data_IF_107028477782
#
_entry.id   IF_107028477782
#
_cell.length_a   1.000
_cell.length_b   1.000
_cell.length_c   1.000
_cell.angle_alpha   90.00
_cell.angle_beta   90.00
_cell.angle_gamma   90.00
#
_symmetry.space_group_name_H-M   'P 1'
#
loop_
_entity.id
_entity.type
_entity.pdbx_description
1 polymer ?
#
# COMPACT_ATOMS: atom_id res chain seq x y z
N UNK A 1 -0.68 -21.02 -1.99
CA UNK A 1 -1.11 -21.30 -2.96
C UNK A 1 -2.42 -20.25 -2.95
N UNK A 2 -1.81 -19.16 -4.04
CA UNK A 2 -3.34 -18.18 -4.45
C UNK A 2 -3.66 -18.18 -5.73
N UNK A 3 -5.08 -18.00 -5.96
CA UNK A 3 -5.24 -17.63 -7.17
C UNK A 3 -5.46 -16.07 -7.82
N UNK A 4 -4.97 -15.94 -9.13
CA UNK A 4 -5.11 -14.58 -10.06
C UNK A 4 -5.90 -14.34 -10.34
N UNK A 5 -6.80 -13.25 -10.12
CA UNK A 5 -8.08 -13.15 -10.68
C UNK A 5 -8.05 -11.69 -11.18
N UNK A 6 -8.91 -11.19 -12.33
CA UNK A 6 -9.22 -10.04 -12.75
C UNK A 6 -10.77 -9.64 -13.15
N UNK A 7 -11.31 -8.83 -13.75
CA UNK A 7 -12.30 -8.19 -13.34
C UNK A 7 -12.19 -6.44 -13.87
N UNK A 8 -12.91 -6.38 -14.89
CA UNK A 8 -13.25 -5.12 -15.09
C UNK A 8 -14.81 -4.53 -14.58
N UNK A 9 -13.31 -3.05 -13.48
CA UNK A 9 -13.77 -2.56 -12.68
C UNK A 9 -14.42 -0.68 -12.88
N UNK A 10 -14.91 -0.50 -12.81
CA UNK A 10 -15.13 1.41 -13.17
C UNK A 10 -14.58 1.41 -14.88
N UNK A 11 -14.53 0.69 -15.39
CA UNK A 11 -14.40 0.39 -16.32
C UNK A 11 -12.90 0.45 -17.09
N UNK A 12 -12.48 -0.51 -15.78
CA UNK A 12 -10.55 -0.90 -16.36
C UNK A 12 -10.46 -2.07 -15.38
N UNK A 13 -9.89 -3.31 -16.22
CA UNK A 13 -9.59 -4.60 -15.87
C UNK A 13 -8.50 -4.34 -14.72
N UNK A 14 -8.89 -5.01 -13.56
CA UNK A 14 -8.19 -4.88 -12.27
C UNK A 14 -7.85 -5.90 -11.94
N UNK A 15 -6.73 -6.68 -11.22
CA UNK A 15 -6.20 -7.71 -11.03
C UNK A 15 -5.89 -7.44 -8.74
N UNK A 16 -6.26 -8.74 -8.71
CA UNK A 16 -6.09 -9.25 -7.36
C UNK A 16 -4.98 -10.89 -7.15
N UNK A 17 -4.51 -11.07 -6.65
CA UNK A 17 -4.37 -12.43 -5.51
C UNK A 17 -5.19 -12.61 -4.38
N UNK A 18 -6.02 -13.89 -5.22
CA UNK A 18 -6.99 -14.45 -3.91
C UNK A 18 -6.33 -15.74 -3.42
N UNK A 19 -6.08 -15.48 -2.18
CA UNK A 19 -5.04 -16.17 -0.89
C UNK A 19 -6.47 -16.73 0.12
N UNK A 20 -6.12 -17.79 0.86
CA UNK A 20 -7.33 -18.65 1.49
C UNK A 20 -8.31 -19.12 0.93
N UNK A 21 -8.76 -19.42 1.87
CA UNK A 21 -10.59 -20.13 1.70
C UNK A 21 -11.37 -19.14 1.35
N UNK A 22 -12.73 -18.57 0.22
CA UNK A 22 -13.43 -17.70 -0.50
C UNK A 22 -14.28 -17.14 1.41
N UNK A 23 -14.61 -18.19 1.91
CA UNK A 23 -15.93 -18.36 2.90
C UNK A 23 -14.95 -17.45 4.08
N UNK A 24 -14.14 -17.49 4.35
CA UNK A 24 -13.17 -16.90 5.32
C UNK A 24 -12.88 -15.09 5.67
N UNK A 25 -13.28 -14.69 6.30
CA UNK A 25 -12.54 -13.39 7.15
C UNK A 25 -11.88 -12.75 6.29
N UNK A 26 -12.41 -11.56 5.17
CA UNK A 26 -11.43 -11.07 4.47
C UNK A 26 -10.74 -9.94 4.96
N UNK A 27 -9.12 -9.88 4.37
CA UNK A 27 -8.20 -8.89 4.39
C UNK A 27 -8.31 -8.37 3.14
N UNK A 28 -8.40 -7.12 2.87
CA UNK A 28 -8.47 -6.20 1.68
C UNK A 28 -6.43 -5.52 1.69
N UNK A 29 -5.57 -6.21 1.04
CA UNK A 29 -4.53 -5.58 1.24
C UNK A 29 -3.69 -4.81 0.21
N UNK A 30 -3.62 -3.29 0.62
CA UNK A 30 -3.70 -2.21 -0.48
C UNK A 30 -1.86 -1.96 -0.47
N UNK A 31 -1.16 -1.89 -1.59
CA UNK A 31 -0.26 -1.48 -1.79
C UNK A 31 0.47 0.09 -1.67
N UNK A 32 1.70 0.19 -1.53
CA UNK A 32 2.44 1.91 -1.84
C UNK A 32 2.61 2.04 -3.30
N UNK A 33 2.29 3.48 -3.59
CA UNK A 33 2.39 4.14 -4.81
C UNK A 33 3.08 3.42 -5.85
N UNK A 34 3.41 3.01 -6.31
CA UNK A 34 4.89 2.27 -7.28
C UNK A 34 4.57 0.81 -6.95
N UNK A 35 4.44 0.05 -6.33
CA UNK A 35 4.20 -1.39 -5.51
C UNK A 35 2.94 -2.12 -6.18
N UNK A 36 2.46 -3.53 -6.25
CA UNK A 36 2.17 -4.08 -6.69
C UNK A 36 1.56 -5.19 -5.64
N UNK A 37 0.95 -6.33 -6.09
CA UNK A 37 0.18 -7.05 -5.34
C UNK A 37 0.90 -8.04 -4.17
N UNK A 38 2.24 -8.83 -4.78
CA UNK A 38 3.24 -9.69 -4.51
C UNK A 38 4.27 -8.97 -3.50
N UNK A 39 3.89 -7.94 -3.17
CA UNK A 39 4.49 -7.29 -2.12
C UNK A 39 4.09 -8.18 -0.45
N UNK A 40 2.71 -8.10 -0.57
CA UNK A 40 2.16 -8.97 0.44
C UNK A 40 2.30 -10.60 0.45
N UNK A 41 2.87 -11.10 -0.58
CA UNK A 41 3.23 -13.00 -0.75
C UNK A 41 3.32 -13.55 0.70
N UNK A 42 4.06 -12.55 1.62
CA UNK A 42 4.49 -13.06 3.16
C UNK A 42 3.66 -13.66 3.64
N UNK A 43 2.86 -11.70 3.85
CA UNK A 43 1.72 -12.02 4.73
C UNK A 43 0.48 -12.57 4.75
N UNK A 44 0.42 -12.60 3.37
CA UNK A 44 -0.73 -13.17 2.78
C UNK A 44 -0.69 -14.63 3.09
N UNK A 45 0.29 -15.28 2.99
CA UNK A 45 0.82 -16.63 2.89
C UNK A 45 0.76 -17.23 4.45
N UNK A 46 1.08 -16.28 5.30
CA UNK A 46 0.87 -16.69 6.50
C UNK A 46 -0.36 -16.25 7.44
N UNK A 47 -1.56 -15.42 6.96
CA UNK A 47 -2.39 -15.42 6.89
C UNK A 47 -3.53 -16.14 6.54
N UNK A 48 -3.91 -16.62 5.47
CA UNK A 48 -4.48 -17.65 4.42
C UNK A 48 -4.88 -18.78 4.75
N UNK A 49 -4.67 -19.47 6.56
CA UNK A 49 -4.78 -20.73 6.98
C UNK A 49 -5.91 -20.06 7.62
N UNK A 50 -6.30 -18.43 8.10
CA UNK A 50 -7.48 -17.72 8.95
C UNK A 50 -8.35 -17.38 8.33
N UNK A 51 -7.69 -16.42 6.90
CA UNK A 51 -8.43 -15.21 6.23
C UNK A 51 -8.41 -15.64 5.37
N UNK A 52 -9.45 -15.03 3.89
CA UNK A 52 -8.84 -14.78 2.98
C UNK A 52 -8.12 -13.37 2.41
N UNK A 53 -7.50 -13.43 2.03
CA UNK A 53 -6.13 -12.24 1.80
C UNK A 53 -6.34 -11.75 0.31
N UNK A 54 -6.84 -10.54 0.03
CA UNK A 54 -7.09 -9.92 -1.22
C UNK A 54 -6.04 -8.86 -1.44
N UNK A 55 -5.06 -9.04 -2.15
CA UNK A 55 -3.81 -8.68 -2.38
C UNK A 55 -4.33 -7.81 -3.61
N UNK A 56 -4.87 -6.84 -3.50
CA UNK A 56 -5.34 -5.57 -4.75
C UNK A 56 -4.15 -4.73 -5.80
N UNK A 57 -4.43 -5.28 -6.87
CA UNK A 57 -3.53 -4.28 -8.07
C UNK A 57 -4.47 -2.68 -8.34
N UNK A 58 -3.55 -1.64 -7.48
CA UNK A 58 -4.23 -0.69 -7.68
C UNK A 58 -4.44 -0.25 -9.44
N UNK A 59 -5.45 0.39 -10.53
CA UNK A 59 -4.99 0.59 -11.20
C UNK A 59 -3.88 1.54 -12.10
N UNK A 60 -3.38 0.75 -12.84
CA UNK A 60 -1.98 1.06 -13.88
C UNK A 60 -0.87 0.93 -12.56
N UNK A 61 -0.97 -0.46 -11.89
CA UNK A 61 0.38 -1.26 -11.30
C UNK A 61 0.25 -2.45 -11.41
N UNK A 62 1.09 -3.47 -11.53
CA UNK A 62 1.18 -4.73 -11.00
C UNK A 62 0.27 -5.36 -12.37
N UNK A 63 -0.14 -6.33 -12.67
CA UNK A 63 -0.87 -6.84 -13.59
C UNK A 63 -2.78 -5.88 -14.10
N UNK A 64 -2.74 -5.00 -13.24
CA UNK A 64 -3.98 -4.02 -13.39
C UNK A 64 -3.79 -3.19 -14.62
N UNK A 65 -4.32 -2.84 -15.75
CA UNK A 65 -4.54 -2.02 -16.70
C UNK A 65 -4.48 -0.54 -16.07
N UNK A 66 -3.02 0.06 -17.18
CA UNK A 66 -3.25 1.39 -17.14
C UNK A 66 -4.48 1.98 -17.00
N UNK A 67 -4.61 2.59 -17.13
CA UNK A 67 -6.31 4.07 -16.90
C UNK A 67 -5.28 5.29 -17.33
N UNK A 68 -6.41 6.18 -17.56
CA UNK A 68 -6.69 7.46 -17.71
C UNK A 68 -5.60 8.07 -16.43
N UNK A 69 -4.43 9.05 -16.88
CA UNK A 69 -3.83 9.25 -16.07
C UNK A 69 -4.88 10.49 -14.91
N UNK A 70 -5.54 11.06 -15.19
CA UNK A 70 -5.78 11.89 -13.99
C UNK A 70 -7.15 10.94 -13.42
N UNK A 71 -6.74 9.89 -13.54
CA UNK A 71 -7.81 8.67 -12.51
C UNK A 71 -6.63 8.15 -11.31
N UNK A 72 -5.81 8.31 -11.82
CA UNK A 72 -4.23 7.96 -10.99
C UNK A 72 -4.61 8.86 -9.47
N UNK A 73 -6.09 8.91 -8.37
CA UNK A 73 -5.64 9.51 -7.78
C UNK A 73 -7.01 8.40 -6.42
N UNK A 74 -6.56 9.16 -5.59
CA UNK A 74 -7.11 7.93 -3.94
C UNK A 74 -8.48 7.89 -3.99
N UNK A 75 -9.82 8.94 -4.77
CA UNK A 75 -10.75 8.77 -4.52
C UNK A 75 -11.33 7.67 -5.88
N UNK A 76 -10.70 7.48 -7.06
CA UNK A 76 -10.27 6.73 -7.40
C UNK A 76 -10.29 5.15 -7.05
N UNK A 77 -9.01 4.75 -6.56
CA UNK A 77 -8.96 3.79 -5.54
C UNK A 77 -9.64 3.35 -4.90
N UNK A 78 -10.34 3.70 -3.97
CA UNK A 78 -11.47 3.61 -3.28
C UNK A 78 -12.81 3.40 -3.43
N UNK A 79 -13.21 4.02 -4.78
CA UNK A 79 -14.13 3.13 -5.65
C UNK A 79 -13.96 1.76 -6.18
N UNK A 80 -13.03 1.97 -7.19
CA UNK A 80 -12.09 0.79 -7.29
C UNK A 80 -12.35 -1.01 -6.46
N UNK A 81 -11.62 -0.54 -4.99
CA UNK A 81 -11.84 -1.20 -3.72
C UNK A 81 -13.29 -1.57 -3.48
N UNK A 82 -14.41 -0.71 -3.29
CA UNK A 82 -15.62 -0.89 -3.08
C UNK A 82 -15.60 -1.51 -4.08
N UNK A 83 -16.11 -1.37 -5.45
CA UNK A 83 -16.89 -1.73 -6.23
C UNK A 83 -16.20 -3.51 -6.43
N UNK A 84 -15.05 -3.78 -6.19
CA UNK A 84 -14.20 -5.03 -6.06
C UNK A 84 -15.13 -5.95 -4.74
N UNK A 85 -14.86 -4.91 -3.69
CA UNK A 85 -15.92 -5.79 -2.44
C UNK A 85 -17.12 -5.78 -2.43
N UNK A 86 -18.01 -5.36 -2.91
CA UNK A 86 -18.98 -5.54 -3.60
C UNK A 86 -18.95 -6.60 -4.61
N UNK A 87 -18.40 -7.04 -6.10
CA UNK A 87 -18.64 -8.07 -6.66
C UNK A 87 -18.42 -9.11 -6.29
N UNK A 88 -17.38 -9.14 -5.44
CA UNK A 88 -17.04 -10.30 -4.21
C UNK A 88 -18.01 -10.96 -3.41
N UNK A 89 -19.09 -9.75 -3.10
CA UNK A 89 -19.71 -10.12 -2.38
C UNK A 89 -19.54 -10.33 -0.47
N UNK A 90 -18.66 -9.54 -0.67
CA UNK A 90 -18.08 -9.18 1.21
C UNK A 90 -18.49 -7.49 1.98
N UNK A 91 -19.39 -7.52 2.58
CA UNK A 91 -20.34 -6.53 2.91
C UNK A 91 -18.94 -5.62 3.60
N UNK A 92 -18.34 -6.43 4.21
CA UNK A 92 -17.13 -5.65 5.60
C UNK A 92 -15.88 -6.79 5.71
N UNK A 93 -14.60 -5.87 5.54
CA UNK A 93 -13.46 -6.21 5.48
C UNK A 93 -12.50 -5.58 6.91
N UNK A 94 -11.08 -6.65 6.68
CA UNK A 94 -9.96 -5.99 7.45
C UNK A 94 -9.32 -5.52 6.63
N UNK A 95 -8.39 -4.27 6.90
CA UNK A 95 -7.66 -3.67 5.66
C UNK A 95 -6.10 -3.35 6.09
N UNK A 96 -5.42 -4.11 5.49
CA UNK A 96 -4.12 -3.64 5.85
C UNK A 96 -3.46 -2.75 4.38
N UNK A 97 -3.01 -1.31 5.01
CA UNK A 97 -2.56 -0.22 3.81
C UNK A 97 -1.10 -0.01 3.95
N UNK A 98 -0.20 -0.29 2.58
CA UNK A 98 0.88 0.57 3.15
C UNK A 98 1.06 1.60 2.08
N UNK A 99 1.45 2.94 3.04
CA UNK A 99 1.85 4.36 1.76
C UNK A 99 0.40 4.59 1.81
N UNK A 100 0.34 4.49 0.28
CA UNK A 100 -0.77 5.01 -0.73
C UNK A 100 -1.85 4.25 -0.36
N UNK A 101 -1.31 3.07 -0.17
CA UNK A 101 -2.76 2.17 0.25
C UNK A 101 -2.90 2.08 1.61
N UNK A 102 -2.65 2.40 2.73
CA UNK A 102 -3.36 2.97 4.00
C UNK A 102 -3.91 4.34 4.18
N UNK A 103 -3.82 4.92 3.03
CA UNK A 103 -4.43 6.50 2.82
C UNK A 103 -6.31 6.02 2.28
N UNK A 104 -5.66 5.11 1.71
CA UNK A 104 -6.75 4.90 0.78
C UNK A 104 -7.59 3.95 1.84
N UNK A 105 -7.10 3.28 2.77
CA UNK A 105 -7.77 2.68 3.85
C UNK A 105 -8.14 3.68 4.93
N UNK A 106 -7.77 4.93 5.26
CA UNK A 106 -8.09 5.78 5.83
C UNK A 106 -9.52 6.12 4.94
N UNK A 107 -9.56 6.69 3.46
CA UNK A 107 -10.86 7.24 2.96
C UNK A 107 -11.26 6.46 3.09
N UNK A 108 -11.49 4.93 2.69
CA UNK A 108 -12.70 4.10 3.07
C UNK A 108 -13.07 3.88 4.47
N UNK A 109 -12.41 4.50 5.74
CA UNK A 109 -12.96 4.60 6.66
C UNK A 109 -14.06 5.51 6.80
N UNK A 110 -13.43 6.85 6.26
CA UNK A 110 -14.11 7.93 6.06
C UNK A 110 -15.41 7.91 5.17
N UNK A 111 -15.37 7.53 4.59
CA UNK A 111 -16.84 7.47 3.75
C UNK A 111 -17.42 6.09 3.66
N UNK A 112 -16.78 5.24 3.92
CA UNK A 112 -17.32 3.59 4.06
C UNK A 112 -17.24 2.65 5.42
N UNK A 113 -17.54 3.80 6.69
CA UNK A 113 -17.00 3.19 7.61
C UNK A 113 -17.61 1.80 8.13
N UNK A 114 -18.69 1.15 7.90
CA UNK A 114 -19.56 0.44 8.24
C UNK A 114 -18.66 -1.16 7.41
N UNK A 115 -17.55 -0.56 6.36
CA UNK A 115 -16.97 -1.33 5.11
C UNK A 115 -15.75 -2.31 6.06
N UNK A 116 -15.29 -1.27 7.34
CA UNK A 116 -13.90 -1.56 7.46
C UNK A 116 -14.30 -2.68 8.97
N UNK A 117 -13.44 -3.98 9.13
CA UNK A 117 -13.69 -4.71 10.33
C UNK A 117 -12.40 -3.77 11.31
N UNK A 118 -11.29 -3.60 10.50
CA UNK A 118 -10.17 -3.47 11.36
C UNK A 118 -9.26 -2.44 9.97
N UNK A 119 -8.45 -1.87 10.61
CA UNK A 119 -6.99 -0.67 9.68
C UNK A 119 -6.15 -0.96 10.12
N UNK A 120 -5.22 -2.16 9.27
CA UNK A 120 -3.59 -1.66 9.80
C UNK A 120 -2.88 -0.70 8.91
N UNK A 121 -2.21 -0.30 9.49
CA UNK A 121 -1.06 1.13 8.81
C UNK A 121 -0.04 0.80 8.86
N UNK A 122 0.37 0.32 7.52
CA UNK A 122 1.87 0.41 7.31
C UNK A 122 2.47 1.93 6.91
N UNK A 123 3.28 2.12 7.58
CA UNK A 123 4.12 3.61 7.91
C UNK A 123 3.50 4.80 7.07
N UNK A 124 2.32 5.21 7.45
CA UNK A 124 1.47 6.69 6.89
C UNK A 124 0.61 6.78 8.18
N UNK A 125 0.11 7.77 7.93
CA UNK A 125 -1.01 8.73 8.69
C UNK A 125 -1.63 10.20 8.06
N UNK A 126 -2.33 10.63 8.88
CA UNK A 126 -2.68 11.77 8.53
C UNK A 126 -2.08 12.64 8.20
N UNK A 127 -1.02 12.76 8.54
CA UNK A 127 -0.08 13.65 8.14
C UNK A 127 1.44 12.98 7.33
N UNK A 128 1.58 13.69 6.22
CA UNK A 128 2.57 13.22 5.16
C UNK A 128 3.82 14.16 5.33
N UNK A 129 4.90 14.28 5.91
CA UNK A 129 6.14 14.66 6.00
C UNK A 129 6.49 15.07 4.25
N UNK A 130 6.76 16.75 4.59
CA UNK A 130 7.40 17.49 3.84
C UNK A 130 8.64 16.62 2.85
N UNK A 131 9.42 15.97 3.52
CA UNK A 131 11.36 15.38 3.09
C UNK A 131 10.66 14.21 2.44
N UNK A 132 9.56 13.35 2.67
CA UNK A 132 9.29 12.18 2.38
C UNK A 132 8.47 12.17 1.36
N UNK A 133 7.54 13.17 1.15
CA UNK A 133 6.83 13.45 -0.04
C UNK A 133 7.49 13.93 -1.29
N UNK A 134 8.43 15.06 -1.06
CA UNK A 134 9.48 15.26 -2.19
C UNK A 134 10.06 13.97 -2.60
N UNK A 135 10.89 13.32 -1.86
CA UNK A 135 11.96 12.40 -2.07
C UNK A 135 11.12 11.57 -2.95
N UNK A 136 10.00 10.80 -2.88
CA UNK A 136 8.95 10.38 -3.08
C UNK A 136 8.34 10.61 -4.71
N UNK A 137 8.16 12.15 -5.17
CA UNK A 137 8.08 12.46 -6.22
C UNK A 137 9.47 12.65 -7.18
N UNK A 138 10.08 13.06 -6.19
CA UNK A 138 11.68 13.05 -7.35
C UNK A 138 11.84 11.94 -7.93
N UNK A 139 11.71 10.75 -7.09
CA UNK A 139 12.10 9.45 -7.89
C UNK A 139 11.21 8.87 -9.15
N UNK A 140 10.10 8.67 -8.41
CA UNK A 140 8.79 8.81 -9.23
C UNK A 140 8.73 9.50 -10.64
N UNK A 141 9.04 10.68 -10.85
CA UNK A 141 9.34 11.84 -11.86
C UNK A 141 10.41 11.55 -12.74
N UNK A 142 11.57 10.66 -12.55
CA UNK A 142 12.78 10.33 -12.65
C UNK A 142 12.75 8.63 -13.30
N UNK A 143 11.77 7.81 -13.19
CA UNK A 143 12.25 6.41 -13.30
C UNK A 143 12.02 6.27 -14.74
N UNK A 144 13.27 5.58 -15.67
CA UNK A 144 13.49 5.22 -16.95
C UNK A 144 12.12 4.78 -17.50
N UNK A 145 11.85 5.31 -18.58
CA UNK A 145 11.09 4.44 -19.70
C UNK A 145 11.73 3.15 -19.73
N UNK A 146 12.89 2.77 -19.93
CA UNK A 146 12.47 1.21 -19.87
C UNK A 146 14.54 1.30 -19.09
N UNK A 147 15.12 0.00 -19.14
CA UNK A 147 16.58 -0.77 -18.08
C UNK A 147 16.94 -1.51 -19.04
N UNK A 148 18.11 -1.65 -19.82
CA UNK A 148 19.20 -2.32 -20.42
C UNK A 148 18.97 -3.83 -19.85
N UNK A 149 19.20 -4.30 -18.90
CA UNK A 149 18.77 -5.23 -18.05
C UNK A 149 18.19 -5.23 -16.74
N UNK A 150 17.59 -6.56 -16.23
CA UNK A 150 16.79 -6.53 -14.90
C UNK A 150 17.95 -6.20 -13.65
N UNK A 151 19.22 -6.40 -14.13
CA UNK A 151 20.05 -5.66 -12.90
C UNK A 151 20.24 -4.36 -13.05
N UNK A 152 20.24 -3.77 -14.12
CA UNK A 152 20.16 -1.93 -13.99
C UNK A 152 18.95 -1.40 -13.66
N UNK A 153 17.58 -2.50 -13.89
CA UNK A 153 16.70 -2.36 -12.63
C UNK A 153 16.77 -2.32 -11.40
N UNK A 154 17.41 -3.26 -10.90
CA UNK A 154 17.59 -3.49 -9.17
C UNK A 154 18.81 -2.70 -8.76
N UNK A 155 20.12 -2.05 -9.64
CA UNK A 155 20.29 -1.30 -9.21
C UNK A 155 19.95 0.09 -8.93
N UNK A 156 19.21 0.55 -10.05
CA UNK A 156 18.29 1.78 -9.94
C UNK A 156 17.30 1.48 -8.57
N UNK A 157 16.40 0.96 -8.57
CA UNK A 157 16.07 0.74 -6.65
C UNK A 157 16.37 0.85 -6.06
N UNK A 158 17.78 -0.05 -6.05
CA UNK A 158 18.40 0.25 -4.95
C UNK A 158 19.09 1.42 -4.28
N UNK A 159 19.24 2.39 -5.34
CA UNK A 159 19.85 3.84 -5.41
C UNK A 159 18.42 4.77 -5.22
N UNK A 160 17.32 4.39 -5.42
CA UNK A 160 16.28 5.21 -5.16
C UNK A 160 15.29 4.85 -4.09
N UNK A 161 14.93 3.88 -3.84
CA UNK A 161 14.04 2.94 -3.29
C UNK A 161 14.73 3.14 -1.54
N UNK A 162 14.84 3.90 -0.44
CA UNK A 162 15.79 4.06 0.66
C UNK A 162 15.32 2.46 1.32
N UNK A 163 14.30 2.28 1.55
CA UNK A 163 13.66 1.09 1.81
C UNK A 163 14.52 0.08 1.69
N UNK A 164 15.20 -0.67 0.04
CA UNK A 164 15.45 -1.64 -0.46
C UNK A 164 17.16 -1.31 -0.04
N UNK A 165 17.94 -0.37 0.67
CA UNK A 165 19.03 -0.29 0.55
C UNK A 165 19.26 -0.94 1.38
N UNK A 166 18.98 -1.31 2.68
CA UNK A 166 19.36 -2.22 3.45
C UNK A 166 19.01 -3.80 3.61
N UNK A 167 18.09 -4.26 2.63
CA UNK A 167 17.98 -5.29 2.35
C UNK A 167 19.13 -5.94 1.46
N UNK A 168 19.90 -7.27 1.37
CA UNK A 168 20.14 -8.38 0.71
C UNK A 168 19.78 -8.08 -0.99
N UNK A 169 20.80 -7.74 -1.82
CA UNK A 169 20.66 -7.68 -2.92
C UNK A 169 19.72 -8.66 -3.37
N UNK A 170 20.15 -10.36 -3.15
CA UNK A 170 19.21 -11.56 -3.74
C UNK A 170 17.50 -11.02 -2.98
N UNK A 171 17.17 -10.28 -2.21
CA UNK A 171 15.74 -10.15 -1.69
C UNK A 171 14.94 -9.32 -2.16
N UNK A 172 15.93 -7.90 -2.55
CA UNK A 172 15.48 -7.05 -3.77
C UNK A 172 15.31 -7.56 -5.50
N UNK A 173 16.17 -8.84 -5.94
CA UNK A 173 16.09 -9.01 -6.95
C UNK A 173 14.65 -9.97 -6.75
N UNK A 174 14.73 -11.11 -5.84
CA UNK A 174 13.42 -11.62 -5.68
C UNK A 174 11.68 -10.91 -5.81
N UNK A 175 11.73 -9.56 -5.04
CA UNK A 175 10.94 -8.50 -5.02
C UNK A 175 10.80 -7.91 -6.14
N UNK A 176 11.84 -7.79 -6.88
CA UNK A 176 11.36 -6.82 -8.18
C UNK A 176 11.53 -7.47 -9.42
N UNK A 177 11.29 -9.07 -9.44
CA UNK A 177 11.06 -9.85 -10.56
C UNK A 177 9.71 -9.96 -10.82
N UNK A 178 8.45 -9.81 -10.01
CA UNK A 178 7.16 -9.27 -9.80
C UNK A 178 6.91 -8.05 -10.04
N UNK A 179 7.73 -6.99 -9.82
CA UNK A 179 7.60 -5.68 -10.45
C UNK A 179 7.99 -4.87 -11.70
N UNK A 180 8.85 -6.08 -12.57
CA UNK A 180 9.33 -5.33 -14.07
C UNK A 180 8.86 -6.31 -14.73
N UNK A 181 9.01 -6.05 -16.09
CA UNK A 181 8.88 -6.72 -17.58
C UNK A 181 10.09 -6.73 -18.50
N UNK A 182 9.86 -7.53 -19.15
CA UNK A 182 10.83 -7.63 -20.28
C UNK A 182 9.89 -7.51 -21.58
N UNK A 183 10.03 -6.58 -22.12
CA UNK A 183 9.36 -6.17 -23.60
C UNK A 183 10.97 -5.59 -24.58
N UNK A 184 10.47 -5.32 -25.50
CA UNK A 184 10.80 -4.74 -26.87
C UNK A 184 12.09 -3.70 -26.68
N UNK A 185 12.25 -3.00 -26.00
CA UNK A 185 12.74 -1.92 -25.49
C UNK A 185 13.57 -2.32 -24.02
N UNK A 186 13.34 -3.24 -23.51
CA UNK A 186 14.31 -3.87 -22.35
C UNK A 186 13.10 -3.66 -21.48
N UNK A 187 13.73 -3.68 -20.28
CA UNK A 187 13.04 -3.84 -18.66
C UNK A 187 12.39 -2.81 -18.24
N UNK A 188 11.29 -2.86 -17.66
CA UNK A 188 10.52 -1.80 -17.33
C UNK A 188 9.81 -1.95 -16.39
N UNK A 189 9.27 -1.27 -15.74
CA UNK A 189 8.69 -1.58 -14.35
C UNK A 189 7.14 -1.83 -14.84
N UNK A 190 6.16 -2.79 -14.18
CA UNK A 190 4.54 -2.37 -14.04
C UNK A 190 3.45 -2.07 -14.04
N UNK A 191 4.60 -0.73 -13.63
CA UNK A 191 3.27 0.75 -13.11
C UNK A 191 3.33 1.74 -14.37
N UNK A 192 2.29 2.45 -14.56
CA UNK A 192 1.91 3.35 -15.44
C UNK A 192 2.97 4.51 -15.34
N UNK A 193 4.15 5.18 -16.28
CA UNK A 193 5.13 6.01 -16.51
C UNK A 193 4.29 7.44 -15.83
N UNK A 194 2.53 7.34 -16.22
CA UNK A 194 1.97 8.77 -16.26
C UNK A 194 1.34 8.94 -14.88
N UNK A 195 1.76 7.93 -14.08
CA UNK A 195 1.71 8.04 -12.27
C UNK A 195 3.17 9.14 -11.80
N UNK A 196 3.90 8.82 -12.44
CA UNK A 196 5.14 10.12 -11.98
C UNK A 196 5.07 11.33 -13.00
N UNK A 197 4.40 11.60 -13.83
CA UNK A 197 4.28 12.67 -14.49
C UNK A 197 2.81 13.46 -14.25
N UNK A 198 2.22 12.61 -13.54
CA UNK A 198 0.53 13.86 -12.64
C UNK A 198 1.40 14.74 -11.86
N UNK A 199 0.93 15.89 -11.58
CA UNK A 199 1.41 17.04 -11.27
C UNK A 199 0.77 16.29 -9.55
N UNK A 200 1.91 16.75 -8.37
CA UNK A 200 1.20 16.66 -7.44
C UNK A 200 0.08 17.16 -6.48
N UNK A 201 -0.66 16.97 -5.95
CA UNK A 201 -1.61 17.88 -5.00
C UNK A 201 -1.10 19.27 -5.03
N UNK A 202 -2.31 19.84 -4.78
CA UNK A 202 -1.82 21.59 -3.92
C UNK A 202 -1.70 21.30 -2.69
N UNK A 203 -0.73 22.47 -1.82
CA UNK A 203 -0.92 22.39 -0.81
C UNK A 203 -2.07 22.27 -0.04
N UNK A 204 -3.24 23.28 -0.41
CA UNK A 204 -4.71 23.21 -0.30
C UNK A 204 -5.64 21.91 -0.01
N UNK A 205 -5.04 21.34 -1.32
CA UNK A 205 -5.86 19.86 -1.21
C UNK A 205 -5.64 18.98 -0.35
N UNK A 206 -4.00 19.05 -0.08
CA UNK A 206 -3.34 18.45 0.82
C UNK A 206 -4.02 18.30 2.12
N UNK A 207 -4.11 19.70 2.74
CA UNK A 207 -4.52 19.84 3.80
C UNK A 207 -5.59 19.72 3.99
N UNK A 208 -6.59 20.22 2.92
CA UNK A 208 -8.34 19.10 3.27
C UNK A 208 -8.13 17.56 3.46
N UNK A 209 -7.48 17.23 2.90
CA UNK A 209 -7.32 15.76 2.75
C UNK A 209 -6.87 15.13 4.26
N UNK A 210 -5.66 15.55 4.63
CA UNK A 210 -5.17 15.76 6.69
C UNK A 210 -6.09 15.75 7.23
N UNK A 211 -7.00 16.95 7.00
CA UNK A 211 -7.77 17.32 7.99
C UNK A 211 -9.08 16.01 8.11
N UNK A 212 -9.60 15.94 7.06
CA UNK A 212 -10.45 14.66 6.79
C UNK A 212 -10.23 13.26 7.35
N UNK A 213 -8.53 12.60 7.00
CA UNK A 213 -7.93 11.99 7.97
C UNK A 213 -8.08 11.90 9.33
N UNK A 214 -7.39 12.94 9.71
CA UNK A 214 -7.58 13.40 11.08
C UNK A 214 -8.33 13.16 12.05
N UNK A 215 -10.26 13.68 11.48
CA UNK A 215 -11.34 13.11 11.73
C UNK A 215 -11.75 11.51 11.61
N UNK A 216 -11.27 11.09 10.33
CA UNK A 216 -11.70 9.88 10.44
C UNK A 216 -10.52 8.71 11.63
N UNK A 217 -9.53 9.28 11.79
CA UNK A 217 -8.58 8.36 12.56
C UNK A 217 -9.35 8.92 13.97
N UNK A 218 -9.71 9.63 14.57
CA UNK A 218 -10.27 9.85 15.62
C UNK A 218 -11.60 9.67 15.70
N UNK A 219 -12.46 8.90 14.68
CA UNK A 219 -13.99 8.55 14.69
C UNK A 219 -14.16 6.94 14.19
N UNK A 220 -12.96 6.58 13.89
CA UNK A 220 -12.62 4.88 13.80
C UNK A 220 -13.10 4.46 14.84
N UNK A 221 -14.39 3.79 15.16
CA UNK A 221 -14.51 2.59 16.26
C UNK A 221 -14.00 1.19 16.19
N UNK A 222 -13.35 0.94 14.81
CA UNK A 222 -12.66 -0.37 14.67
C UNK A 222 -11.28 -0.73 15.35
N UNK A 223 -10.49 -1.74 15.68
CA UNK A 223 -9.16 -1.73 15.68
C UNK A 223 -8.29 -1.15 14.98
N UNK A 224 -7.27 -0.51 15.51
CA UNK A 224 -5.99 0.57 14.49
C UNK A 224 -4.59 0.11 14.69
N UNK A 225 -4.17 -0.38 13.93
CA UNK A 225 -2.30 -0.91 14.06
C UNK A 225 -1.64 -0.06 13.10
N UNK A 226 -0.79 0.59 13.83
CA UNK A 226 0.30 1.52 13.11
C UNK A 226 1.46 0.78 13.05
N UNK A 227 1.83 0.20 12.16
CA UNK A 227 2.97 -0.30 11.86
C UNK A 227 3.91 0.92 11.34
N UNK A 228 5.46 1.05 12.13
CA UNK A 228 6.09 2.20 11.32
C UNK A 228 7.42 2.45 11.42
N UNK A 229 8.16 2.68 10.08
CA UNK A 229 10.09 2.55 10.46
C UNK A 229 10.13 3.87 11.36
N UNK A 230 11.25 3.25 12.12
CA UNK A 230 11.66 4.11 13.39
C UNK A 230 12.55 5.57 12.73
N UNK A 231 12.78 5.19 11.46
CA UNK A 231 13.53 5.66 10.73
C UNK A 231 12.90 6.41 9.00
N UNK A 232 11.43 6.37 9.57
CA UNK A 232 10.52 7.28 8.58
C UNK A 232 10.85 8.58 7.86
N UNK A 233 10.55 8.85 7.13
CA UNK A 233 10.65 10.35 6.69
C UNK A 233 9.37 10.77 5.89
N UNK A 234 8.26 9.75 6.05
CA UNK A 234 7.17 10.16 5.65
C UNK A 234 5.63 10.01 6.76
N UNK A 235 6.11 9.20 8.01
CA UNK A 235 5.34 9.46 8.68
C UNK A 235 6.09 9.73 9.92
N UNK A 236 6.42 11.15 10.37
CA UNK A 236 7.19 11.85 11.23
C UNK A 236 6.70 11.12 12.90
N UNK A 237 7.79 11.31 14.27
CA UNK A 237 7.58 10.31 15.24
C UNK A 237 6.33 10.99 15.86
N UNK A 238 6.13 12.80 15.80
CA UNK A 238 5.51 13.24 16.09
C UNK A 238 3.92 13.14 15.71
N UNK A 239 3.79 12.94 14.07
CA UNK A 239 2.86 12.88 13.42
C UNK A 239 2.12 11.25 14.46
N UNK A 240 2.59 10.29 14.81
CA UNK A 240 2.82 9.29 15.11
C UNK A 240 1.83 9.05 16.29
N UNK A 241 2.67 10.16 17.76
CA UNK A 241 2.29 9.91 19.00
C UNK A 241 1.09 11.28 19.17
N UNK A 242 0.68 12.30 17.63
CA UNK A 242 -0.32 12.69 17.64
C UNK A 242 -1.56 11.65 17.79
N UNK A 243 -1.28 10.56 16.40
CA UNK A 243 -2.44 9.65 16.18
C UNK A 243 -2.43 8.67 17.43
N UNK A 244 -1.46 8.35 17.98
CA UNK A 244 -1.76 7.26 19.75
C UNK A 244 -2.65 8.47 20.23
N UNK A 245 -2.73 9.91 20.66
CA UNK A 245 -3.28 10.83 21.37
C UNK A 245 -4.95 10.85 21.21
N UNK A 246 -5.21 10.97 19.45
CA UNK A 246 -6.33 10.50 18.89
C UNK A 246 -7.02 10.04 18.88
N UNK A 247 -6.70 8.40 19.17
CA UNK A 247 -7.15 6.91 19.15
C UNK A 247 -6.46 6.58 20.12
N UNK A 248 -6.82 6.55 21.24
CA UNK A 248 -6.03 5.63 22.20
C UNK A 248 -5.98 4.44 22.51
N UNK A 249 -7.00 3.92 21.45
CA UNK A 249 -6.76 1.97 21.42
C UNK A 249 -6.33 1.82 20.32
N UNK A 250 -5.44 2.89 19.49
CA UNK A 250 -4.55 2.81 17.93
C UNK A 250 -3.05 1.86 19.00
N UNK A 251 -2.59 0.62 18.25
CA UNK A 251 -1.60 -0.21 18.63
C UNK A 251 -0.32 0.50 17.93
N UNK A 252 0.85 0.92 18.15
CA UNK A 252 1.36 1.67 17.87
C UNK A 252 2.78 0.16 17.38
N UNK A 253 3.71 -0.03 16.94
CA UNK A 253 4.75 -0.57 16.63
C UNK A 253 5.81 -0.08 15.65
N UNK A 254 6.72 0.43 16.62
CA UNK A 254 8.17 0.79 15.70
C UNK A 254 8.71 -0.16 15.04
N UNK A 255 9.27 0.04 13.65
CA UNK A 255 10.33 -1.26 13.56
C UNK A 255 11.86 -0.42 13.48
N UNK A 256 12.60 -1.08 14.05
CA UNK A 256 14.19 -0.54 13.91
C UNK A 256 14.89 -0.42 12.77
N UNK A 257 15.54 0.07 12.47
CA UNK A 257 16.02 0.39 11.45
C UNK A 257 15.58 0.30 10.27
N UNK A 258 14.56 0.77 9.84
CA UNK A 258 13.65 0.45 8.51
C UNK A 258 13.03 2.26 8.60
N UNK A 259 13.16 2.86 7.29
CA UNK A 259 12.56 4.23 6.86
C UNK A 259 11.35 3.48 6.29
N UNK A 260 10.76 5.09 5.39
CA UNK A 260 9.50 3.91 4.74
C UNK A 260 9.87 3.37 3.80
N UNK A 261 9.26 2.24 3.82
CA UNK A 261 8.11 1.59 4.79
C UNK A 261 8.75 0.43 5.39
N UNK A 262 8.76 -0.49 6.57
CA UNK A 262 8.95 -1.95 6.64
C UNK A 262 8.12 -2.34 5.91
N UNK A 263 8.46 -3.49 5.53
CA UNK A 263 8.54 -4.83 4.03
C UNK A 263 7.46 -5.73 5.15
N UNK A 264 6.83 -5.94 6.37
CA UNK A 264 6.20 -6.46 7.19
C UNK A 264 6.74 -7.81 7.25
N UNK A 265 8.13 -8.14 6.95
CA UNK A 265 8.71 -9.41 7.43
C UNK A 265 9.17 -9.43 8.32
N UNK A 266 10.07 -8.27 9.22
CA UNK A 266 10.46 -7.90 10.26
C UNK A 266 9.17 -8.25 11.57
N UNK A 267 10.43 -8.95 12.51
CA UNK A 267 10.24 -9.55 13.78
C UNK A 267 8.89 -8.68 14.07
N UNK A 268 8.99 -7.29 14.34
CA UNK A 268 8.28 -6.67 15.40
C UNK A 268 6.85 -6.76 14.53
N UNK A 269 6.87 -5.96 13.11
CA UNK A 269 5.92 -6.34 12.52
C UNK A 269 4.87 -7.79 12.40
N UNK A 270 5.51 -8.54 12.31
CA UNK A 270 4.96 -10.20 11.75
C UNK A 270 4.30 -10.19 13.53
N UNK A 271 4.92 -10.01 14.45
CA UNK A 271 4.07 -9.91 15.93
C UNK A 271 3.32 -9.08 16.08
N UNK A 272 3.24 -8.06 15.59
CA UNK A 272 1.78 -7.24 15.31
C UNK A 272 0.93 -7.52 14.53
N UNK A 273 1.23 -8.30 13.46
CA UNK A 273 0.11 -8.42 12.82
C UNK A 273 -0.38 -10.20 13.13
N UNK A 274 0.18 -10.52 13.44
CA UNK A 274 -0.05 -11.61 14.41
C UNK A 274 -0.70 -11.68 15.53
N UNK A 275 -1.06 -11.03 16.10
CA UNK A 275 -1.51 -10.21 17.51
C UNK A 275 -2.53 -9.47 16.88
N UNK A 276 -2.53 -8.50 16.13
CA UNK A 276 -3.82 -8.11 15.42
C UNK A 276 -4.79 -8.71 14.76
N UNK A 277 -4.31 -9.51 14.22
CA UNK A 277 -4.86 -10.62 13.13
C UNK A 277 -5.72 -12.20 14.09
N UNK A 278 -4.95 -12.03 15.40
CA UNK A 278 -5.56 -13.61 16.28
C UNK A 278 -6.64 -13.39 16.63
N UNK A 279 -7.83 -12.00 16.48
CA UNK A 279 -8.50 -11.62 17.47
C UNK A 279 -9.46 -12.85 17.78
#
# INVERSE_FOLDING_TARGET
MYRDEWMSINGVRLHWQDWGAREAPAILMLHGLTQQSHTFDHVAERLSDRYRCIAFDLRGRGESEWAAPGTYAIPHYVQDAVKLLDELALPAVHILGTSLGGLCGLSLGAFHPQRVLSLALNDIGPEIDPAGANRIAMYTATVPGSFPSFEAAVDWARERYLWLRRLPRSEVEAGLRWAVREGEGGWSFKFDPAIGKTPPPTAEVMKSAAEIWWHTLASLRCPILLVRGADSDVLSRATADEMERRQPALVRVEVPDMGHAPMLSELAALAALDRFYKG
#
